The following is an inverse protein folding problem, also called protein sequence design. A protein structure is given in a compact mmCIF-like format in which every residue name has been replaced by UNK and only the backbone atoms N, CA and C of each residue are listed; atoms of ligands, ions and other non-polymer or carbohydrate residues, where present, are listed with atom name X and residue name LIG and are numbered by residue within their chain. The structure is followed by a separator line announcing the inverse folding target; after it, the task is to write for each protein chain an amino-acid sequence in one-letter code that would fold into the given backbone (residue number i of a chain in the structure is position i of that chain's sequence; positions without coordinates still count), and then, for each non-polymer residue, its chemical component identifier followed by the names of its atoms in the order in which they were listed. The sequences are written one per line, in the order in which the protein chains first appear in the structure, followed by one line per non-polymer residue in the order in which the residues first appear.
data_IF_367987292839
#
_entry.id   IF_367987292839
#
_cell.length_a   1.000
_cell.length_b   1.000
_cell.length_c   1.000
_cell.angle_alpha   90.00
_cell.angle_beta   90.00
_cell.angle_gamma   90.00
#
_symmetry.space_group_name_H-M   'P 1'
#
loop_
_entity.id
_entity.type
_entity.pdbx_description
1 polymer ?
#
# COMPACT_ATOMS: atom_id res chain seq x y z
N UNK A 1 -37.96 -34.62 -29.36
CA UNK A 1 -37.81 -33.39 -28.93
C UNK A 1 -36.42 -33.44 -28.70
N UNK A 2 -35.48 -32.62 -28.84
CA UNK A 2 -34.30 -32.52 -28.28
C UNK A 2 -34.24 -31.56 -27.60
N UNK A 3 -33.40 -32.29 -26.32
CA UNK A 3 -33.39 -31.72 -24.96
C UNK A 3 -32.32 -30.97 -25.12
N UNK A 4 -32.03 -29.80 -25.20
CA UNK A 4 -30.77 -28.82 -25.20
C UNK A 4 -30.69 -28.86 -24.03
N UNK A 5 -29.11 -28.50 -23.55
CA UNK A 5 -28.29 -28.59 -22.29
C UNK A 5 -28.62 -27.57 -22.20
N UNK A 6 -28.84 -27.32 -20.52
CA UNK A 6 -29.14 -26.20 -19.74
C UNK A 6 -27.67 -25.92 -19.33
N UNK A 7 -27.55 -24.55 -20.31
CA UNK A 7 -26.04 -23.62 -20.27
C UNK A 7 -26.17 -23.81 -18.81
N UNK A 8 -24.99 -23.97 -18.27
CA UNK A 8 -24.77 -23.52 -17.00
C UNK A 8 -24.20 -22.24 -16.61
N UNK A 9 -25.23 -21.06 -15.72
CA UNK A 9 -24.85 -20.32 -15.68
C UNK A 9 -23.85 -19.83 -14.63
N UNK A 10 -23.10 -19.46 -15.62
CA UNK A 10 -21.56 -19.11 -15.19
C UNK A 10 -22.19 -18.81 -13.69
N UNK A 11 -21.15 -19.53 -12.44
CA UNK A 11 -21.65 -19.06 -10.92
C UNK A 11 -21.57 -17.52 -10.49
N UNK A 12 -22.26 -17.15 -10.09
CA UNK A 12 -22.55 -15.69 -9.65
C UNK A 12 -21.34 -15.33 -8.80
N UNK A 13 -20.28 -14.78 -9.16
CA UNK A 13 -18.93 -14.52 -8.83
C UNK A 13 -19.41 -13.88 -7.43
N UNK A 14 -18.45 -14.25 -6.32
CA UNK A 14 -19.22 -14.41 -4.53
C UNK A 14 -19.36 -12.63 -4.69
N UNK A 15 -20.18 -11.62 -4.58
CA UNK A 15 -20.88 -10.79 -4.33
C UNK A 15 -19.94 -9.72 -2.94
N UNK A 16 -19.66 -10.69 -2.03
CA UNK A 16 -18.72 -10.34 -1.12
C UNK A 16 -16.95 -9.90 -1.02
N UNK A 17 -16.68 -9.88 -2.22
CA UNK A 17 -14.94 -9.91 -2.83
C UNK A 17 -15.12 -8.44 -2.82
N UNK A 18 -15.90 -7.70 -3.34
CA UNK A 18 -15.88 -5.71 -3.34
C UNK A 18 -16.51 -5.36 -2.10
N UNK A 19 -16.97 -6.16 -0.84
CA UNK A 19 -17.58 -6.14 0.24
C UNK A 19 -16.92 -6.94 1.50
N UNK A 20 -15.95 -7.44 1.91
CA UNK A 20 -15.37 -8.41 2.52
C UNK A 20 -15.94 -8.09 4.17
N UNK A 21 -16.51 -6.74 4.44
CA UNK A 21 -17.23 -6.69 5.50
C UNK A 21 -18.50 -7.47 5.63
N UNK A 22 -18.93 -7.68 4.43
CA UNK A 22 -20.39 -9.06 4.77
C UNK A 22 -19.84 -9.99 5.31
N UNK A 23 -18.55 -10.94 5.24
CA UNK A 23 -17.82 -12.04 6.03
C UNK A 23 -18.29 -11.79 7.28
N UNK A 24 -18.52 -10.10 8.01
CA UNK A 24 -18.48 -10.09 10.07
C UNK A 24 -19.49 -10.13 10.01
N UNK A 25 -20.05 -10.16 11.51
CA UNK A 25 -21.07 -10.17 11.48
C UNK A 25 -21.56 -9.06 11.39
N UNK A 26 -22.95 -8.73 11.22
CA UNK A 26 -23.80 -7.74 10.69
C UNK A 26 -23.86 -6.22 11.74
N UNK A 27 -23.46 -6.59 13.48
CA UNK A 27 -23.75 -6.21 14.59
C UNK A 27 -22.53 -5.45 14.76
N UNK A 28 -21.59 -6.13 14.28
CA UNK A 28 -19.94 -5.49 14.78
C UNK A 28 -19.29 -4.99 13.66
N UNK A 29 -19.03 -5.53 12.32
CA UNK A 29 -19.05 -4.99 10.62
C UNK A 29 -19.01 -3.58 10.64
N UNK A 30 -19.84 -2.69 11.25
CA UNK A 30 -20.14 -0.70 11.22
C UNK A 30 -19.04 -0.62 12.29
N UNK A 31 -19.11 -0.98 13.42
CA UNK A 31 -17.94 -0.64 14.77
C UNK A 31 -16.55 -0.93 14.44
N UNK A 32 -16.06 -1.90 13.68
CA UNK A 32 -14.88 -2.37 13.48
C UNK A 32 -14.36 -1.67 12.08
N UNK A 33 -15.23 -1.43 11.27
CA UNK A 33 -15.20 -0.22 9.73
C UNK A 33 -14.41 1.03 10.18
N UNK A 34 -15.21 1.75 10.99
CA UNK A 34 -15.00 2.66 11.80
C UNK A 34 -13.82 3.11 12.20
N UNK A 35 -13.48 2.08 13.06
CA UNK A 35 -12.06 2.57 13.82
C UNK A 35 -11.37 1.89 13.11
N UNK A 36 -10.99 0.66 12.66
CA UNK A 36 -10.16 0.45 11.88
C UNK A 36 -9.80 1.77 10.92
N UNK A 37 -11.03 2.12 10.00
CA UNK A 37 -10.74 3.15 9.02
C UNK A 37 -9.96 4.54 9.69
N UNK A 38 -10.41 4.72 10.47
CA UNK A 38 -10.27 6.20 11.33
C UNK A 38 -9.06 5.67 11.64
N UNK A 39 -8.47 4.95 12.13
CA UNK A 39 -6.89 4.81 12.42
C UNK A 39 -6.27 4.88 11.71
N UNK A 40 -6.62 3.62 10.33
CA UNK A 40 -5.55 3.94 9.11
C UNK A 40 -5.00 4.73 8.43
N UNK A 41 -6.48 5.45 8.48
CA UNK A 41 -6.47 6.57 7.38
C UNK A 41 -5.87 8.19 8.25
N UNK A 42 -5.81 8.64 9.92
CA UNK A 42 -4.76 8.64 10.68
C UNK A 42 -3.69 8.79 10.93
N UNK A 43 -3.68 7.08 10.73
CA UNK A 43 -1.65 7.20 11.00
C UNK A 43 -1.34 7.31 9.39
N UNK A 44 -1.97 7.04 7.97
CA UNK A 44 -1.70 7.33 6.79
C UNK A 44 -1.09 8.80 6.60
N UNK A 45 -2.30 9.56 7.17
CA UNK A 45 -1.79 11.26 7.11
C UNK A 45 -1.02 11.73 7.88
N UNK A 46 -0.51 11.03 9.40
CA UNK A 46 0.42 11.54 10.31
C UNK A 46 1.54 10.85 9.59
N UNK A 47 2.19 9.90 9.30
CA UNK A 47 2.99 9.49 8.47
C UNK A 47 2.96 10.00 7.73
N UNK A 48 2.68 10.44 6.10
CA UNK A 48 2.93 11.75 5.47
C UNK A 48 2.85 12.96 6.08
N UNK A 49 2.28 14.03 6.82
CA UNK A 49 2.80 14.32 7.77
C UNK A 49 4.07 14.85 8.24
N UNK A 50 5.17 13.82 8.84
CA UNK A 50 6.22 13.00 9.35
C UNK A 50 7.40 13.61 8.01
N UNK A 51 7.05 12.78 7.01
CA UNK A 51 7.80 12.78 6.04
C UNK A 51 7.79 14.09 5.32
N UNK A 52 6.68 14.97 4.60
CA UNK A 52 6.75 16.00 4.36
C UNK A 52 7.34 17.11 4.99
N UNK A 53 7.20 17.06 6.81
CA UNK A 53 8.07 17.71 7.47
C UNK A 53 9.61 17.66 7.49
N UNK A 54 10.03 16.82 6.75
CA UNK A 54 11.43 16.23 6.83
C UNK A 54 11.87 16.66 5.65
N UNK A 55 10.98 16.29 4.27
CA UNK A 55 11.33 16.75 2.88
C UNK A 55 11.51 18.09 3.11
N UNK A 56 10.81 19.12 3.55
CA UNK A 56 10.56 20.15 3.61
C UNK A 56 11.94 21.25 4.42
N UNK A 57 12.60 20.05 5.57
CA UNK A 57 14.10 20.43 5.71
C UNK A 57 14.99 20.29 4.69
N UNK A 58 15.01 19.44 3.71
CA UNK A 58 16.48 19.05 3.22
C UNK A 58 16.44 18.81 2.08
N UNK A 59 14.70 19.43 1.38
CA UNK A 59 15.14 19.47 -0.12
C UNK A 59 15.15 18.59 -0.73
N UNK A 60 15.40 17.32 -0.76
CA UNK A 60 15.42 15.95 -2.26
C UNK A 60 14.30 15.88 -2.64
N UNK A 61 14.56 15.66 -3.70
CA UNK A 61 13.16 15.77 -4.66
C UNK A 61 12.47 14.17 -4.13
N UNK A 62 13.62 13.06 -4.25
CA UNK A 62 13.34 11.63 -4.41
C UNK A 62 12.68 11.51 -2.85
N UNK A 63 12.28 12.48 -1.96
CA UNK A 63 11.60 11.94 -0.49
C UNK A 63 10.32 12.44 -0.76
N UNK A 64 9.97 13.03 -2.07
CA UNK A 64 8.34 13.74 -1.89
C UNK A 64 7.79 11.99 -2.28
N UNK A 65 8.29 10.97 -2.56
CA UNK A 65 7.63 9.27 -3.06
C UNK A 65 6.80 9.05 -1.49
N UNK A 66 7.57 9.19 -0.45
CA UNK A 66 7.08 8.68 1.01
C UNK A 66 5.82 9.54 1.06
N UNK A 67 5.82 10.74 1.61
CA UNK A 67 4.21 11.84 2.03
C UNK A 67 3.43 11.50 1.20
N UNK A 68 3.79 11.38 0.02
CA UNK A 68 2.79 11.46 -1.66
C UNK A 68 2.10 10.33 -1.34
N UNK A 69 3.14 8.80 -0.58
CA UNK A 69 2.56 7.53 -1.36
C UNK A 69 1.64 7.32 0.13
N UNK A 70 2.43 7.53 1.19
CA UNK A 70 1.35 7.68 2.21
C UNK A 70 0.08 8.41 2.46
N UNK A 71 -0.27 9.94 1.69
CA UNK A 71 -1.10 10.53 1.66
C UNK A 71 -2.16 9.83 0.69
N UNK A 72 -1.72 8.77 -0.35
CA UNK A 72 -2.86 8.36 -1.34
C UNK A 72 -3.14 6.67 -0.38
N UNK A 73 -2.02 6.20 0.39
CA UNK A 73 -2.60 5.20 1.54
C UNK A 73 -3.70 5.48 2.30
N UNK A 74 -3.85 6.75 2.87
CA UNK A 74 -4.53 7.33 3.68
C UNK A 74 -5.65 7.48 2.75
N UNK A 75 -5.81 8.09 1.61
CA UNK A 75 -6.84 8.22 0.47
C UNK A 75 -8.14 6.60 0.03
N UNK A 76 -6.54 5.70 -0.09
CA UNK A 76 -7.19 4.69 -0.52
C UNK A 76 -8.22 4.17 0.68
N UNK A 77 -7.88 4.07 1.99
CA UNK A 77 -8.35 3.72 3.64
C UNK A 77 -9.35 4.13 3.52
N UNK A 78 -10.05 5.82 3.14
CA UNK A 78 -10.86 6.62 3.10
C UNK A 78 -12.06 5.72 2.08
N UNK A 79 -11.65 5.90 0.51
CA UNK A 79 -12.30 5.72 -0.31
C UNK A 79 -12.93 3.69 -0.53
N UNK A 80 -12.25 2.76 0.71
CA UNK A 80 -12.78 1.96 1.15
C UNK A 80 -13.49 1.97 2.15
N UNK A 81 -13.81 2.75 3.15
CA UNK A 81 -14.89 3.20 3.89
C UNK A 81 -16.24 3.74 3.49
N UNK A 82 -15.73 4.96 2.38
CA UNK A 82 -16.93 5.20 1.95
C UNK A 82 -17.43 4.27 0.30
N UNK A 83 -16.80 3.25 0.15
CA UNK A 83 -17.21 1.81 -0.39
C UNK A 83 -18.38 1.29 0.52
N UNK A 84 -17.71 0.65 1.44
CA UNK A 84 -18.58 0.06 2.38
C UNK A 84 -19.58 1.11 2.42
N UNK A 85 -20.08 2.37 2.92
CA UNK A 85 -20.89 3.15 3.06
C UNK A 85 -22.31 3.03 2.34
N UNK A 86 -21.68 3.23 0.78
CA UNK A 86 -22.17 3.30 0.09
C UNK A 86 -22.57 1.92 -1.01
N UNK A 87 -22.75 0.85 -0.09
CA UNK A 87 -22.57 -0.58 -0.28
C UNK A 87 -24.09 -0.81 -1.41
N UNK A 88 -25.07 0.03 -0.95
CA UNK A 88 -26.47 -0.45 -1.75
C UNK A 88 -26.21 0.59 -3.11
N UNK A 89 -25.51 1.24 -3.41
CA UNK A 89 -25.32 2.13 -4.67
C UNK A 89 -24.82 1.44 -5.53
N UNK A 90 -25.73 1.02 -6.96
CA UNK A 90 -24.77 0.61 -7.85
C UNK A 90 -23.75 1.06 -9.12
N UNK A 91 -23.55 2.54 -8.47
CA UNK A 91 -22.47 3.27 -9.33
C UNK A 91 -21.27 4.13 -8.49
N UNK A 92 -21.82 4.46 -7.14
CA UNK A 92 -20.83 4.93 -5.95
C UNK A 92 -20.04 3.79 -5.43
N UNK A 93 -20.48 2.70 -5.20
CA UNK A 93 -19.70 1.66 -4.60
C UNK A 93 -18.41 1.19 -5.61
N UNK A 94 -18.92 0.37 -6.87
CA UNK A 94 -17.85 0.60 -7.70
C UNK A 94 -17.18 2.05 -8.14
N UNK A 95 -17.15 2.64 -7.66
CA UNK A 95 -16.36 4.09 -8.42
C UNK A 95 -15.41 4.17 -7.18
N UNK A 96 -15.89 4.17 -5.95
CA UNK A 96 -15.37 4.11 -4.81
C UNK A 96 -14.32 3.08 -4.65
N UNK A 97 -14.37 1.64 -4.96
CA UNK A 97 -13.90 0.32 -4.94
C UNK A 97 -12.51 0.85 -6.00
N UNK A 98 -12.79 0.95 -6.98
CA UNK A 98 -11.79 1.40 -8.14
C UNK A 98 -10.78 2.92 -7.65
N UNK A 99 -11.29 3.83 -7.04
CA UNK A 99 -10.19 4.68 -6.47
C UNK A 99 -9.63 3.96 -5.20
N UNK A 100 -10.09 3.41 -3.96
CA UNK A 100 -9.39 2.68 -3.24
C UNK A 100 -8.18 1.75 -4.12
N UNK A 101 -8.56 0.96 -4.73
CA UNK A 101 -7.27 0.21 -5.66
C UNK A 101 -5.95 1.35 -6.84
N UNK A 102 -6.42 1.92 -6.89
CA UNK A 102 -5.69 2.90 -7.79
C UNK A 102 -4.88 3.65 -6.83
N UNK A 103 -5.97 4.21 -5.56
CA UNK A 103 -4.53 5.09 -4.45
C UNK A 103 -3.57 4.24 -3.96
N UNK A 104 -4.08 3.03 -3.56
CA UNK A 104 -3.50 2.10 -2.63
C UNK A 104 -2.19 2.07 -3.67
N UNK A 105 -1.90 1.46 -4.62
CA UNK A 105 -0.95 0.44 -5.95
C UNK A 105 -0.37 1.86 -5.91
N UNK A 106 -0.33 3.59 -6.52
CA UNK A 106 0.42 4.35 -7.15
C UNK A 106 1.11 4.68 -5.24
N UNK A 107 0.14 4.32 -4.11
CA UNK A 107 0.40 5.07 -3.17
C UNK A 107 1.99 3.84 -2.58
N UNK A 108 1.33 2.73 -3.03
CA UNK A 108 2.90 1.69 -2.46
C UNK A 108 3.81 2.09 -3.45
N UNK A 109 3.35 1.76 -4.93
CA UNK A 109 4.60 2.22 -5.79
C UNK A 109 5.48 3.92 -5.42
N UNK A 110 4.76 4.53 -5.28
CA UNK A 110 5.04 5.86 -4.63
C UNK A 110 6.41 6.09 -3.51
N UNK A 111 6.45 5.03 -2.68
CA UNK A 111 7.40 4.42 -1.64
C UNK A 111 8.32 3.85 -2.02
N UNK A 112 7.86 2.80 -2.66
CA UNK A 112 9.14 2.14 -3.72
C UNK A 112 10.13 2.61 -4.04
N UNK A 113 9.48 4.10 -5.17
CA UNK A 113 10.24 4.74 -5.73
C UNK A 113 11.35 5.65 -4.96
N UNK A 114 10.48 5.92 -3.79
CA UNK A 114 11.95 6.98 -2.99
C UNK A 114 12.80 6.01 -2.62
N UNK A 115 12.38 4.77 -1.90
CA UNK A 115 13.28 3.46 -1.47
C UNK A 115 14.60 3.51 -2.86
N UNK A 116 13.74 3.68 -3.88
CA UNK A 116 15.04 3.12 -5.58
C UNK A 116 16.27 4.05 -5.67
N UNK A 117 15.20 5.82 -5.67
CA UNK A 117 16.37 7.16 -5.36
C UNK A 117 17.43 6.76 -4.55
N UNK A 118 16.87 6.39 -2.97
CA UNK A 118 17.66 6.47 -1.96
C UNK A 118 18.90 5.60 -1.86
N UNK A 119 18.51 4.46 -2.68
CA UNK A 119 19.74 3.07 -2.72
C UNK A 119 20.19 3.70 -3.99
N UNK A 120 19.96 3.93 -5.26
CA UNK A 120 20.26 4.62 -6.49
C UNK A 120 21.51 5.56 -6.01
N UNK A 121 21.57 6.53 -5.63
CA UNK A 121 22.26 7.79 -4.96
C UNK A 121 23.48 7.22 -4.43
N UNK A 122 22.91 6.10 -3.33
CA UNK A 122 23.80 5.74 -2.03
C UNK A 122 25.28 4.78 -3.24
N UNK A 123 25.09 4.45 -4.28
CA UNK A 123 25.20 3.31 -4.94
C UNK A 123 26.31 3.78 -6.43
N UNK A 124 25.72 5.14 -6.45
CA UNK A 124 26.44 5.61 -7.45
C UNK A 124 27.61 6.62 -7.15
N UNK A 125 27.92 6.97 -5.75
CA UNK A 125 28.88 7.41 -5.47
C UNK A 125 30.00 6.30 -5.03
N UNK A 126 29.47 5.06 -5.08
CA UNK A 126 30.57 3.99 -5.15
C UNK A 126 30.85 3.25 -6.27
N UNK A 127 30.28 3.68 -7.29
CA UNK A 127 30.14 2.97 -8.61
C UNK A 127 30.76 3.79 -9.70
N UNK A 128 32.03 4.43 -10.05
CA UNK A 128 32.14 5.47 -11.03
C UNK A 128 32.71 4.14 -12.04
N UNK A 129 33.10 3.29 -11.84
CA UNK A 129 33.91 2.12 -12.88
C UNK A 129 32.94 1.01 -13.71
N UNK A 130 31.83 0.78 -13.58
CA UNK A 130 31.43 -0.11 -14.66
C UNK A 130 29.91 -0.14 -14.73
N UNK A 131 29.87 0.43 -16.13
CA UNK A 131 28.55 -0.15 -17.00
C UNK A 131 28.23 -1.11 -17.49
N UNK A 132 27.29 -1.88 -16.66
CA UNK A 132 26.85 -3.01 -16.36
C UNK A 132 25.47 -3.11 -17.20
N UNK A 133 24.98 -3.89 -17.92
CA UNK A 133 23.21 -4.05 -17.83
C UNK A 133 22.01 -3.77 -16.58
N UNK A 134 22.87 -4.23 -15.30
CA UNK A 134 22.32 -4.27 -14.42
C UNK A 134 21.48 -2.30 -14.01
N UNK A 135 22.46 -1.73 -14.91
CA UNK A 135 22.05 -0.01 -14.79
C UNK A 135 20.68 -0.14 -15.24
N UNK A 136 20.56 -0.89 -16.91
CA UNK A 136 19.27 -0.25 -17.49
C UNK A 136 18.02 -0.84 -16.60
N UNK A 137 18.09 -2.09 -16.22
CA UNK A 137 17.02 -2.92 -15.86
C UNK A 137 16.98 -2.47 -14.34
N UNK A 138 17.89 -1.49 -13.40
CA UNK A 138 17.33 -0.83 -12.27
C UNK A 138 16.93 0.62 -12.92
N UNK A 139 17.47 1.31 -13.84
CA UNK A 139 16.27 2.50 -14.22
C UNK A 139 15.21 2.45 -15.10
N UNK A 140 15.14 1.41 -15.19
CA UNK A 140 13.58 0.58 -16.28
C UNK A 140 12.40 0.31 -14.99
N UNK A 141 13.00 -0.54 -13.89
CA UNK A 141 12.55 -1.05 -12.96
C UNK A 141 11.48 -0.15 -12.33
N UNK A 142 11.21 1.26 -11.95
CA UNK A 142 10.03 2.10 -11.27
C UNK A 142 9.68 2.95 -12.07
N UNK A 143 9.97 3.16 -13.36
CA UNK A 143 8.70 3.29 -14.81
C UNK A 143 7.50 2.50 -14.85
N UNK A 144 8.57 0.74 -14.96
CA UNK A 144 7.13 -0.06 -14.81
C UNK A 144 6.57 -0.37 -13.88
N UNK A 145 7.23 -0.18 -12.36
CA UNK A 145 6.23 -0.22 -11.42
C UNK A 145 5.13 1.27 -11.14
N UNK A 146 5.48 2.25 -11.94
CA UNK A 146 4.45 3.40 -12.57
C UNK A 146 3.41 2.27 -13.31
N UNK A 147 4.03 2.71 -14.45
CA UNK A 147 3.54 1.92 -15.70
C UNK A 147 2.33 0.98 -15.49
N UNK A 148 2.52 0.41 -14.90
CA UNK A 148 1.88 -0.87 -14.09
C UNK A 148 0.38 -0.36 -13.01
N UNK A 149 1.00 -0.05 -12.14
CA UNK A 149 0.01 0.97 -11.33
C UNK A 149 -0.85 1.72 -12.05
N UNK A 150 -0.72 2.67 -13.24
CA UNK A 150 -1.46 3.63 -13.50
C UNK A 150 -1.85 3.01 -14.98
N UNK A 151 -1.34 1.80 -16.10
CA UNK A 151 -1.90 1.60 -17.12
C UNK A 151 -3.08 0.37 -16.99
N UNK A 152 -2.85 -0.44 -15.92
CA UNK A 152 -3.58 -1.36 -16.08
C UNK A 152 -4.52 -1.11 -15.64
N UNK A 153 -5.10 -0.11 -14.49
CA UNK A 153 -6.77 0.50 -13.92
C UNK A 153 -7.27 1.17 -15.01
N UNK A 154 -6.47 2.26 -15.35
CA UNK A 154 -6.82 3.03 -16.68
C UNK A 154 -7.56 2.91 -18.05
N UNK A 155 -7.02 1.31 -18.09
CA UNK A 155 -6.98 0.95 -19.64
C UNK A 155 -8.31 -0.39 -19.04
N UNK A 156 -8.46 -0.36 -17.98
CA UNK A 156 -9.54 -1.40 -17.38
C UNK A 156 -10.48 -0.29 -17.21
N UNK A 157 -10.81 1.23 -16.93
CA UNK A 157 -11.89 2.39 -16.68
C UNK A 157 -11.89 2.66 -18.23
N UNK A 158 -10.98 2.67 -19.17
CA UNK A 158 -11.66 3.05 -20.73
C UNK A 158 -12.25 2.03 -21.17
N UNK A 159 -11.85 0.75 -21.39
CA UNK A 159 -12.52 -0.69 -21.78
C UNK A 159 -13.88 -0.40 -21.52
N UNK A 160 -14.18 -0.47 -20.26
CA UNK A 160 -15.59 -0.53 -20.02
C UNK A 160 -15.82 0.54 -19.32
N UNK A 161 -16.94 1.96 -19.31
CA UNK A 161 -17.17 3.05 -18.96
C UNK A 161 -18.06 2.65 -17.72
N UNK A 162 -18.90 1.54 -18.06
CA UNK A 162 -19.98 0.93 -16.95
C UNK A 162 -19.36 -0.42 -16.40
N UNK A 163 -18.81 -0.06 -14.79
CA UNK A 163 -17.87 -0.70 -14.13
C UNK A 163 -18.32 -2.23 -13.99
N UNK A 164 -17.93 -3.22 -14.53
CA UNK A 164 -18.38 -4.07 -14.73
C UNK A 164 -17.63 -5.58 -13.38
N UNK A 165 -18.55 -5.65 -12.10
CA UNK A 165 -18.16 -5.96 -11.37
C UNK A 165 -17.43 -7.11 -11.25
N UNK A 166 -17.34 -8.66 -11.91
CA UNK A 166 -16.53 -9.20 -12.05
C UNK A 166 -15.06 -9.12 -12.38
N UNK A 167 -14.83 -7.88 -13.42
CA UNK A 167 -13.69 -7.48 -13.44
C UNK A 167 -13.09 -6.77 -12.49
N UNK A 168 -14.06 -6.04 -11.78
CA UNK A 168 -13.19 -5.17 -10.67
C UNK A 168 -12.53 -5.89 -9.86
N UNK A 169 -13.49 -6.98 -9.38
CA UNK A 169 -12.40 -8.27 -8.53
C UNK A 169 -11.28 -9.10 -8.88
N UNK A 170 -11.49 -9.16 -10.23
CA UNK A 170 -9.78 -9.79 -10.82
C UNK A 170 -8.80 -8.64 -10.85
N UNK A 171 -8.92 -7.31 -11.37
CA UNK A 171 -8.45 -6.36 -11.06
C UNK A 171 -8.04 -6.26 -9.56
N UNK A 172 -8.47 -6.14 -8.76
CA UNK A 172 -7.96 -6.12 -7.48
C UNK A 172 -7.65 -7.15 -6.86
N UNK A 173 -7.67 -8.78 -7.41
CA UNK A 173 -6.56 -9.60 -7.07
C UNK A 173 -4.90 -9.32 -7.65
N UNK A 174 -5.41 -8.82 -9.09
CA UNK A 174 -4.06 -8.24 -9.37
C UNK A 174 -3.08 -7.54 -9.21
N UNK A 175 -3.68 -6.12 -8.69
CA UNK A 175 -3.23 -5.39 -8.05
C UNK A 175 -2.71 -5.37 -6.64
N UNK A 176 -3.36 -6.50 -5.76
CA UNK A 176 -3.01 -6.76 -4.64
C UNK A 176 -1.62 -7.55 -4.94
N UNK A 177 -1.85 -8.58 -5.75
CA UNK A 177 -0.47 -9.49 -6.37
C UNK A 177 0.86 -8.34 -6.30
N UNK A 178 0.64 -7.12 -7.25
CA UNK A 178 1.80 -6.17 -7.29
C UNK A 178 1.78 -5.40 -6.44
N UNK A 179 0.85 -5.27 -5.55
CA UNK A 179 1.27 -4.37 -4.03
C UNK A 179 2.39 -5.60 -3.17
N UNK A 180 2.01 -6.30 -3.21
CA UNK A 180 3.06 -7.75 -2.44
C UNK A 180 4.34 -7.41 -2.98
N UNK A 181 4.10 -7.37 -4.45
CA UNK A 181 5.75 -7.52 -4.58
C UNK A 181 6.28 -6.30 -4.67
N UNK A 182 5.95 -5.35 -4.81
CA UNK A 182 6.09 -3.80 -4.51
C UNK A 182 6.54 -4.01 -3.01
N UNK A 183 5.84 -4.26 -2.25
CA UNK A 183 6.29 -4.07 -0.71
C UNK A 183 6.98 -5.19 -0.19
N UNK A 184 7.48 -6.36 -1.18
CA UNK A 184 8.31 -6.63 -1.02
C UNK A 184 10.01 -6.19 -1.18
N UNK A 185 9.67 -5.78 -2.17
CA UNK A 185 10.80 -4.62 -2.87
C UNK A 185 11.63 -3.56 -1.92
N UNK A 186 10.42 -2.75 -1.30
CA UNK A 186 10.58 -1.89 -0.22
C UNK A 186 11.32 -2.89 0.88
N UNK A 187 10.77 -3.72 1.54
CA UNK A 187 11.14 -4.61 2.69
C UNK A 187 12.62 -4.48 2.78
N UNK A 188 13.07 -5.56 1.26
CA UNK A 188 14.37 -6.13 1.04
C UNK A 188 15.13 -4.12 1.15
N UNK A 189 14.61 -3.25 0.14
CA UNK A 189 15.54 -2.05 0.05
C UNK A 189 15.71 -1.40 1.94
N UNK A 190 14.95 -1.91 2.61
CA UNK A 190 14.94 -1.55 4.18
C UNK A 190 15.69 -1.98 4.58
N UNK A 191 15.83 -2.83 4.51
CA UNK A 191 16.53 -4.31 5.35
C UNK A 191 18.19 -3.81 4.57
N UNK A 192 19.01 -3.72 3.54
CA UNK A 192 19.78 -3.27 2.62
C UNK A 192 20.25 -1.69 3.42
N UNK A 193 19.41 -0.62 3.84
CA UNK A 193 18.91 0.34 4.50
C UNK A 193 19.78 0.04 5.61
N UNK A 194 18.73 -0.81 6.47
CA UNK A 194 19.43 -1.00 8.06
C UNK A 194 20.53 -1.55 8.11
N UNK A 195 21.03 -2.75 7.25
CA UNK A 195 22.63 -3.18 7.48
C UNK A 195 23.56 -2.49 7.73
N UNK A 196 23.22 -1.04 6.45
CA UNK A 196 24.56 -0.32 6.21
C UNK A 196 24.69 0.57 7.47
N UNK A 197 23.18 1.52 7.80
CA UNK A 197 23.50 1.78 9.22
C UNK A 197 23.69 1.34 10.34
N UNK A 198 23.69 -0.28 10.57
CA UNK A 198 24.44 -0.82 11.77
C UNK A 198 24.15 -0.66 12.94
N UNK A 199 22.59 0.12 12.88
CA UNK A 199 21.61 0.71 13.93
C UNK A 199 20.56 -0.30 13.90
N UNK A 200 20.31 -1.58 14.78
CA UNK A 200 18.88 -2.32 14.95
C UNK A 200 17.82 -1.77 15.60
N UNK A 201 17.90 -0.70 15.88
CA UNK A 201 16.63 0.32 16.68
C UNK A 201 15.43 0.67 15.20
N UNK A 202 16.37 0.38 13.74
CA UNK A 202 15.82 0.90 12.89
C UNK A 202 15.20 -0.19 11.94
N UNK A 203 15.52 -1.40 12.60
CA UNK A 203 15.02 -2.88 12.16
C UNK A 203 12.78 -2.68 11.89
N UNK A 204 12.14 -1.61 12.70
CA UNK A 204 10.81 -1.58 13.06
C UNK A 204 10.18 -1.17 11.97
N UNK A 205 11.20 -0.54 10.96
CA UNK A 205 10.98 0.08 9.20
C UNK A 205 10.47 -0.87 8.26
N UNK A 206 11.32 -1.79 8.09
CA UNK A 206 11.59 -3.11 7.48
C UNK A 206 10.25 -4.25 8.19
N UNK A 207 10.21 -4.24 9.48
CA UNK A 207 9.34 -4.82 10.22
C UNK A 207 7.80 -4.34 10.07
N UNK A 208 7.25 -2.94 9.50
CA UNK A 208 6.39 -2.76 9.58
C UNK A 208 5.75 -3.20 8.04
N UNK A 209 6.54 -2.03 6.83
CA UNK A 209 6.41 -3.12 5.35
C UNK A 209 6.26 -4.41 5.42
N UNK A 210 6.77 -5.35 6.02
CA UNK A 210 6.53 -6.66 6.19
C UNK A 210 5.26 -7.29 6.83
N UNK A 211 4.40 -6.26 7.84
CA UNK A 211 3.14 -6.17 8.26
C UNK A 211 2.20 -6.03 7.12
N UNK A 212 2.28 -4.74 6.54
CA UNK A 212 1.78 -4.43 5.48
C UNK A 212 1.56 -5.02 4.07
N UNK A 213 2.84 -5.98 3.87
CA UNK A 213 2.96 -7.26 3.08
C UNK A 213 2.31 -8.40 3.07
N UNK A 214 2.10 -8.58 4.61
CA UNK A 214 1.04 -9.71 5.22
C UNK A 214 -0.55 -9.08 5.28
N UNK A 215 -0.79 -7.62 5.26
CA UNK A 215 -2.29 -7.33 4.73
C UNK A 215 -2.62 -7.69 3.70
N UNK A 216 -1.54 -7.08 2.85
CA UNK A 216 -2.07 -7.64 1.34
C UNK A 216 -2.16 -9.83 1.03
N UNK A 217 -1.07 -10.27 1.61
CA UNK A 217 -1.54 -11.35 1.14
C UNK A 217 -2.87 -12.29 2.02
N UNK A 218 -3.09 -11.60 3.10
CA UNK A 218 -4.45 -12.18 3.67
C UNK A 218 -5.76 -11.84 2.97
N UNK A 219 -5.46 -10.88 2.18
CA UNK A 219 -6.53 -10.56 1.24
C UNK A 219 -6.84 -11.12 0.69
N UNK A 220 -5.88 -11.63 -0.27
CA UNK A 220 -5.31 -12.61 -1.52
C UNK A 220 -5.76 -13.89 -1.04
N UNK A 221 -5.68 -14.20 0.51
CA UNK A 221 -6.45 -15.58 1.28
C UNK A 221 -7.81 -15.31 1.12
N UNK A 222 -8.56 -14.47 1.15
CA UNK A 222 -9.97 -13.36 1.61
C UNK A 222 -10.37 -13.77 0.57
N UNK A 223 -9.74 -13.44 -0.43
CA UNK A 223 -10.02 -14.16 -2.17
C UNK A 223 -10.98 -14.96 -2.59
N UNK A 224 -9.98 -16.01 -1.86
CA UNK A 224 -10.05 -17.45 -2.30
C UNK A 224 -10.78 -18.45 -1.38
N UNK A 225 -10.62 -17.86 -0.50
CA UNK A 225 -11.26 -19.29 0.82
C UNK A 225 -12.56 -18.16 1.47
N UNK A 226 -12.71 -16.95 0.94
CA UNK A 226 -13.81 -16.50 2.03
C UNK A 226 -13.88 -16.16 3.16
N UNK A 227 -12.46 -16.45 3.82
CA UNK A 227 -12.42 -15.88 5.17
C UNK A 227 -12.60 -14.94 6.06
N UNK A 228 -13.34 -15.15 6.83
CA UNK A 228 -13.82 -14.15 7.52
C UNK A 228 -12.63 -13.73 8.77
N UNK A 229 -11.74 -14.49 9.10
CA UNK A 229 -10.52 -14.58 9.95
C UNK A 229 -9.40 -13.90 9.25
N UNK A 230 -9.04 -14.56 7.87
CA UNK A 230 -7.93 -14.03 6.93
C UNK A 230 -8.61 -12.52 6.94
N UNK A 231 -9.44 -11.94 6.46
CA UNK A 231 -9.90 -10.49 6.59
C UNK A 231 -9.60 -9.83 7.88
N UNK A 232 -10.10 -10.16 9.10
CA UNK A 232 -10.22 -9.62 10.08
C UNK A 232 -8.68 -9.36 10.21
N UNK A 233 -7.59 -10.60 10.36
CA UNK A 233 -6.26 -10.59 10.06
C UNK A 233 -5.88 -9.51 9.52
N UNK A 234 -6.06 -9.37 8.33
CA UNK A 234 -5.56 -8.13 7.42
C UNK A 234 -5.81 -6.91 7.79
N UNK A 235 -7.17 -6.52 7.81
CA UNK A 235 -7.12 -5.13 9.19
C UNK A 235 -6.43 -5.13 10.32
N UNK A 236 -5.92 -6.19 11.03
CA UNK A 236 -5.40 -6.33 12.54
C UNK A 236 -4.10 -5.82 12.08
N UNK A 237 -3.56 -6.33 10.98
CA UNK A 237 -2.02 -6.89 10.57
C UNK A 237 -2.24 -4.90 9.84
N UNK A 238 -2.72 -4.26 9.56
CA UNK A 238 -2.96 -3.17 8.40
C UNK A 238 -2.71 -2.42 9.60
N UNK A 239 -3.33 -2.41 10.51
CA UNK A 239 -3.43 -1.26 11.65
C UNK A 239 -1.85 -1.40 12.32
N UNK A 240 -1.32 -2.23 12.42
CA UNK A 240 -0.10 -3.08 13.29
C UNK A 240 0.50 -2.18 12.56
N UNK A 241 1.06 -2.61 11.23
CA UNK A 241 1.99 -1.98 10.49
C UNK A 241 2.29 -0.83 10.05
N UNK A 242 0.92 0.07 10.21
CA UNK A 242 0.74 1.73 10.71
C UNK A 242 1.27 2.42 11.83
N UNK A 243 0.63 1.66 12.82
CA UNK A 243 1.27 2.15 13.78
C UNK A 243 2.49 1.85 14.30
N UNK A 244 3.54 0.64 14.00
CA UNK A 244 4.80 0.62 13.93
C UNK A 244 5.57 1.65 13.25
N UNK A 245 5.01 2.23 12.22
CA UNK A 245 5.55 2.92 11.23
C UNK A 245 6.11 4.47 11.76
N UNK A 246 4.81 4.60 12.59
CA UNK A 246 4.16 6.10 13.40
C UNK A 246 5.41 5.93 14.20
N UNK A 247 5.29 4.55 15.39
CA UNK A 247 6.71 4.71 16.07
C UNK A 247 7.66 4.66 15.51
N UNK A 248 8.23 4.03 14.90
CA UNK A 248 9.35 4.07 14.18
C UNK A 248 9.90 5.84 14.16
N UNK A 249 9.26 6.66 13.11
CA UNK A 249 9.25 8.11 13.11
C UNK A 249 9.66 8.54 14.06
N UNK A 250 8.33 8.63 15.21
CA UNK A 250 8.43 9.47 17.00
C UNK A 250 9.50 9.32 17.39
N UNK A 251 10.13 7.75 17.15
CA UNK A 251 11.46 7.45 17.80
C UNK A 251 12.27 8.40 17.34
N UNK A 252 12.72 8.27 15.81
CA UNK A 252 13.80 8.84 14.86
C UNK A 252 13.65 10.54 15.18
N UNK A 253 12.20 10.67 15.15
CA UNK A 253 12.45 12.72 15.92
C UNK A 253 12.98 12.70 17.11
N UNK A 254 12.52 11.93 18.02
CA UNK A 254 13.30 12.13 19.57
C UNK A 254 14.13 12.16 19.50
N UNK A 255 15.42 10.83 18.80
CA UNK A 255 16.53 10.55 19.09
C UNK A 255 17.55 11.97 18.27
N UNK A 256 17.28 12.34 16.81
CA UNK A 256 17.39 13.42 16.21
C UNK A 256 17.49 14.43 17.31
N UNK A 257 16.45 14.95 17.52
CA UNK A 257 16.42 16.26 18.79
C UNK A 257 17.09 16.29 19.91
N UNK A 258 17.37 14.93 20.77
CA UNK A 258 18.13 14.70 21.84
C UNK A 258 19.73 15.09 21.30
N UNK A 259 20.23 14.45 19.82
CA UNK A 259 21.42 15.18 19.25
C UNK A 259 21.58 16.41 19.25
N UNK A 260 20.55 16.97 18.72
CA UNK A 260 20.85 18.32 18.56
C UNK A 260 21.10 18.98 19.89
N UNK A 261 20.38 18.80 20.77
CA UNK A 261 20.35 19.38 22.59
C UNK A 261 21.98 18.92 22.69
N UNK A 262 22.90 17.76 22.70
CA UNK A 262 24.08 17.47 22.89
C UNK A 262 25.18 18.50 22.37
N UNK A 263 24.67 18.82 20.84
CA UNK A 263 25.64 19.69 20.63
C UNK A 263 25.91 21.12 21.02
N UNK A 264 24.34 21.84 20.86
CA UNK A 264 24.56 22.81 21.88
C UNK A 264 24.89 23.05 23.07
N UNK A 265 24.78 21.97 23.53
CA UNK A 265 25.69 21.86 25.08
C UNK A 265 27.08 22.43 25.40
N UNK A 266 27.89 21.69 23.86
CA UNK A 266 28.92 21.28 24.04
C UNK A 266 30.03 22.36 23.09
N UNK A 267 28.88 23.68 22.62
CA UNK A 267 29.66 24.56 22.14
C UNK A 267 29.54 26.06 22.92
#
# INVERSE_FOLDING_TARGET
MPIYPVAEMPELQNPNILNPFVLMDPSVAPAVALVVMAVSVSASFLIARYFFKSYSFSGFGYLLGFPTGFAFLGLSYFFQFAGWAYAGDALLHPAFFWMQIILQAEGITLIALSYHFKNSIAREDAAVTRYRPRHMLVAVLPMLMVAVSFIIPSSAFVSSPYFNYPRLADLSFVMTVFNIAVLGYIFKSAIISLVKSANAKLLYAPAAFALLSLEQYSLVLTYFDNSSVAFAGSLVVRVAGLALLVYAMRHAIRMAQARRRDLEIEA
#
